data_IF_396954049244
#
_entry.id   IF_396954049244
#
_cell.length_a   1.000
_cell.length_b   1.000
_cell.length_c   1.000
_cell.angle_alpha   90.00
_cell.angle_beta   90.00
_cell.angle_gamma   90.00
#
_symmetry.space_group_name_H-M   'P 1'
#
loop_
_entity.id
_entity.type
_entity.pdbx_description
1 polymer ?
#
# COMPACT_ATOMS: atom_id res chain seq x y z
N UNK A 1 -25.15 20.70 2.73
CA UNK A 1 -23.91 21.03 3.09
C UNK A 1 -23.76 22.59 3.48
N UNK A 2 -22.87 23.03 3.68
CA UNK A 2 -23.14 24.47 3.74
C UNK A 2 -21.86 24.80 3.15
N UNK A 3 -21.93 25.92 1.90
CA UNK A 3 -20.75 25.93 0.84
C UNK A 3 -19.81 26.60 1.65
N UNK A 4 -19.44 27.35 2.25
CA UNK A 4 -18.47 27.97 3.28
C UNK A 4 -17.73 27.17 3.62
N UNK A 5 -18.50 26.01 4.49
CA UNK A 5 -17.67 24.85 5.07
C UNK A 5 -16.76 23.90 4.24
N UNK A 6 -17.35 23.68 2.79
CA UNK A 6 -17.57 23.01 1.90
C UNK A 6 -15.91 23.48 1.32
N UNK A 7 -15.87 24.80 1.10
CA UNK A 7 -14.65 25.85 0.87
C UNK A 7 -13.34 26.08 1.55
N UNK A 8 -14.16 25.74 3.37
CA UNK A 8 -12.88 25.72 4.36
C UNK A 8 -11.97 24.39 3.90
N UNK A 9 -13.09 23.44 4.23
CA UNK A 9 -12.83 21.96 3.95
C UNK A 9 -12.10 21.66 2.87
N UNK A 10 -11.86 22.07 1.87
CA UNK A 10 -11.32 22.32 0.84
C UNK A 10 -9.95 22.81 0.88
N UNK A 11 -9.76 23.95 1.71
CA UNK A 11 -8.62 24.65 1.63
C UNK A 11 -7.94 23.62 3.17
N UNK A 12 -8.66 23.69 3.95
CA UNK A 12 -7.62 22.64 4.96
C UNK A 12 -7.61 21.05 4.38
N UNK A 13 -7.67 21.01 3.30
CA UNK A 13 -7.25 19.62 2.75
C UNK A 13 -6.20 19.40 2.00
N UNK A 14 -6.40 20.85 1.19
CA UNK A 14 -5.12 21.17 0.45
C UNK A 14 -3.77 21.50 1.64
N UNK A 15 -4.37 22.22 2.73
CA UNK A 15 -3.36 22.23 3.67
C UNK A 15 -2.13 20.73 4.48
N UNK A 16 -3.61 20.01 4.62
CA UNK A 16 -3.00 18.91 5.71
C UNK A 16 -2.75 18.01 4.15
N UNK A 17 -2.93 17.98 2.98
CA UNK A 17 -2.89 16.56 1.89
C UNK A 17 -1.49 16.06 2.41
N UNK A 18 -0.52 17.30 2.34
CA UNK A 18 1.17 17.28 2.89
C UNK A 18 1.07 16.21 3.82
N UNK A 19 0.94 16.42 4.74
CA UNK A 19 0.94 15.73 6.40
C UNK A 19 0.17 14.61 6.61
N UNK A 20 -1.10 14.91 5.84
CA UNK A 20 -1.77 13.14 5.39
C UNK A 20 -0.81 12.03 4.90
N UNK A 21 -0.17 12.68 4.01
CA UNK A 21 0.23 11.82 3.30
C UNK A 21 2.16 11.71 3.60
N UNK A 22 2.39 12.56 4.45
CA UNK A 22 3.48 11.97 5.51
C UNK A 22 3.28 11.01 6.73
N UNK A 23 1.88 11.17 7.11
CA UNK A 23 1.44 10.18 8.38
C UNK A 23 1.44 9.00 7.68
N UNK A 24 0.82 8.91 5.99
CA UNK A 24 0.88 7.72 5.78
C UNK A 24 1.75 7.07 5.20
N UNK A 25 3.04 7.45 4.56
CA UNK A 25 4.10 7.50 4.60
C UNK A 25 4.89 6.40 5.97
N UNK A 26 4.73 7.28 6.85
CA UNK A 26 5.56 6.82 8.32
C UNK A 26 4.81 5.63 8.74
N UNK A 27 3.28 6.04 8.63
CA UNK A 27 2.35 4.27 9.14
C UNK A 27 3.35 3.01 8.59
N UNK A 28 3.12 3.28 6.73
CA UNK A 28 3.89 2.28 6.47
C UNK A 28 5.20 1.42 6.13
N UNK A 29 6.22 2.90 6.59
CA UNK A 29 7.29 2.23 7.09
C UNK A 29 7.84 1.64 8.71
N UNK A 30 6.53 2.51 9.35
CA UNK A 30 6.37 1.46 10.76
C UNK A 30 6.04 0.36 10.47
N UNK A 31 5.15 -0.18 9.43
CA UNK A 31 4.88 -1.53 9.65
C UNK A 31 5.73 -2.42 8.88
N UNK A 32 6.86 -1.76 7.90
CA UNK A 32 8.00 -2.43 7.55
C UNK A 32 8.89 -2.31 8.39
N UNK A 33 8.84 -2.05 9.59
CA UNK A 33 10.15 -1.79 10.37
C UNK A 33 9.59 -3.05 11.65
N UNK A 34 8.63 -3.00 11.67
CA UNK A 34 7.71 -4.20 12.51
C UNK A 34 8.15 -5.58 12.07
N UNK A 35 8.18 -5.66 11.02
CA UNK A 35 8.11 -6.90 9.86
C UNK A 35 9.73 -7.12 9.48
N UNK A 36 10.34 -6.27 9.38
CA UNK A 36 11.97 -6.89 9.28
C UNK A 36 12.49 -7.00 11.10
N UNK A 37 11.86 -6.80 11.87
CA UNK A 37 12.07 -6.46 13.48
C UNK A 37 11.76 -7.36 13.78
N UNK A 38 10.87 -8.87 12.66
CA UNK A 38 9.83 -9.61 13.57
C UNK A 38 8.69 -9.32 14.80
N UNK A 39 8.50 -8.02 14.45
CA UNK A 39 7.56 -7.98 15.51
C UNK A 39 6.26 -7.42 14.90
N UNK A 40 6.14 -7.72 13.28
CA UNK A 40 5.09 -7.05 12.80
C UNK A 40 3.97 -8.17 13.46
N UNK A 41 2.44 -7.14 13.66
CA UNK A 41 0.97 -7.91 13.87
C UNK A 41 0.47 -7.78 12.79
N UNK A 42 -0.91 -8.57 12.82
CA UNK A 42 -2.11 -8.53 11.42
C UNK A 42 -1.97 -7.43 10.80
N UNK A 43 -2.45 -6.16 11.44
CA UNK A 43 -2.54 -4.96 11.27
C UNK A 43 -1.37 -4.16 10.40
N UNK A 44 0.07 -4.53 11.08
CA UNK A 44 1.15 -4.26 10.21
C UNK A 44 1.09 -4.84 8.33
N UNK A 45 1.00 -6.24 8.49
CA UNK A 45 1.00 -6.91 7.60
C UNK A 45 -0.75 -6.35 6.57
N UNK A 46 -1.74 -5.81 7.09
CA UNK A 46 -2.58 -4.90 6.08
C UNK A 46 -2.76 -3.73 5.82
N UNK A 47 -1.71 -2.87 6.61
CA UNK A 47 -0.91 -1.88 6.30
C UNK A 47 -0.14 -2.13 4.64
N UNK A 48 0.54 -2.67 4.86
CA UNK A 48 1.85 -3.20 4.03
C UNK A 48 0.86 -3.65 2.46
N UNK A 49 0.11 -4.53 2.56
CA UNK A 49 -0.97 -4.87 1.85
C UNK A 49 -1.76 -3.87 0.90
N UNK A 50 -2.30 -3.02 2.04
CA UNK A 50 -3.08 -1.80 0.92
C UNK A 50 -1.90 -0.95 0.80
N UNK A 51 -0.67 -0.58 1.10
CA UNK A 51 0.08 0.38 0.72
C UNK A 51 0.41 -0.85 -1.19
N UNK A 52 0.66 -1.71 -0.90
CA UNK A 52 1.15 -2.04 -1.81
C UNK A 52 0.23 -2.66 -3.40
N UNK A 53 -1.42 -2.63 -2.84
CA UNK A 53 -2.06 -2.67 -3.40
C UNK A 53 -2.55 -0.85 -4.67
N UNK A 54 -2.47 0.05 -3.53
CA UNK A 54 -2.08 1.40 -4.14
C UNK A 54 -1.11 1.67 -5.37
N UNK A 55 0.10 0.90 -4.78
CA UNK A 55 0.99 0.96 -5.78
C UNK A 55 0.64 0.41 -7.45
N UNK A 56 0.16 -0.50 -6.77
CA UNK A 56 -0.20 -1.45 -8.45
C UNK A 56 -1.28 -0.23 -9.11
N UNK A 57 -2.36 0.41 -8.20
CA UNK A 57 -3.46 1.04 -9.22
C UNK A 57 -2.50 2.35 -9.57
N UNK A 58 -1.81 3.03 -8.66
CA UNK A 58 -0.77 3.96 -9.41
C UNK A 58 -0.17 3.78 -10.62
N UNK A 59 0.37 2.26 -10.95
CA UNK A 59 1.47 2.06 -12.18
C UNK A 59 0.22 1.85 -12.89
N UNK A 60 -1.17 1.23 -12.81
CA UNK A 60 -2.40 1.30 -13.95
C UNK A 60 -2.56 2.29 -14.55
N UNK A 61 -2.41 3.38 -13.47
CA UNK A 61 -2.47 4.60 -14.27
C UNK A 61 -1.21 5.98 -14.38
N UNK A 62 -0.40 5.03 -15.22
CA UNK A 62 0.65 5.18 -15.20
C UNK A 62 1.69 6.16 -14.61
N UNK A 63 1.99 5.70 -12.68
CA UNK A 63 2.72 6.28 -12.69
C UNK A 63 3.26 4.99 -11.87
N UNK A 64 4.70 4.41 -12.41
CA UNK A 64 5.28 3.45 -12.09
C UNK A 64 5.06 2.54 -12.94
N UNK A 65 4.29 2.49 -14.08
CA UNK A 65 4.52 1.33 -14.70
C UNK A 65 4.93 0.48 -15.34
N UNK A 66 6.12 1.55 -15.71
CA UNK A 66 7.66 -0.10 -15.88
C UNK A 66 8.02 -0.68 -14.66
N UNK A 67 7.51 -0.64 -13.60
CA UNK A 67 8.02 -1.39 -12.71
C UNK A 67 6.73 -2.29 -12.11
N UNK A 68 5.82 -2.56 -13.00
CA UNK A 68 4.25 -3.63 -12.45
C UNK A 68 5.57 -5.13 -12.21
N UNK A 69 5.82 -5.17 -12.91
CA UNK A 69 7.32 -6.72 -12.74
C UNK A 69 7.36 -6.66 -11.06
N UNK A 70 7.96 -5.79 -10.56
CA UNK A 70 8.75 -5.20 -9.27
C UNK A 70 7.57 -5.28 -8.33
N UNK A 71 6.71 -4.77 -8.79
CA UNK A 71 5.16 -4.59 -7.82
C UNK A 71 4.66 -5.83 -7.77
N UNK A 72 4.30 -6.86 -8.96
CA UNK A 72 4.31 -8.37 -8.29
C UNK A 72 4.51 -8.82 -7.82
N UNK A 73 6.13 -9.14 -7.99
CA UNK A 73 6.77 -9.54 -7.03
C UNK A 73 7.06 -9.42 -6.18
N UNK A 74 6.76 -8.34 -5.20
CA UNK A 74 6.43 -7.72 -4.03
C UNK A 74 5.25 -8.33 -3.39
N UNK A 75 4.33 -7.90 -4.08
CA UNK A 75 3.21 -8.54 -3.36
C UNK A 75 2.99 -10.40 -3.08
N UNK A 76 3.80 -10.40 -4.16
CA UNK A 76 4.10 -12.22 -3.98
C UNK A 76 4.82 -12.46 -2.62
N UNK A 77 6.12 -11.68 -2.48
CA UNK A 77 6.77 -12.05 -1.59
C UNK A 77 5.47 -11.31 -0.30
N UNK A 78 5.38 -10.09 -0.65
CA UNK A 78 4.24 -10.21 1.43
C UNK A 78 3.45 -11.93 1.56
N UNK A 79 2.53 -11.90 0.49
CA UNK A 79 1.78 -12.82 0.09
C UNK A 79 2.26 -13.98 1.57
N UNK A 80 3.67 -14.69 0.44
CA UNK A 80 4.19 -15.66 1.01
C UNK A 80 4.91 -15.30 2.59
N UNK A 81 5.18 -14.57 2.59
CA UNK A 81 5.57 -14.09 4.42
C UNK A 81 4.26 -14.13 4.94
N UNK A 82 2.88 -13.37 4.86
CA UNK A 82 1.53 -13.23 5.55
C UNK A 82 1.36 -14.70 5.62
N UNK A 83 1.05 -15.95 4.91
CA UNK A 83 0.68 -17.00 4.38
C UNK A 83 1.51 -17.80 5.55
N UNK A 84 2.59 -17.76 5.69
CA UNK A 84 3.96 -18.66 6.23
C UNK A 84 3.49 -18.07 7.89
N UNK A 85 3.47 -17.24 8.26
CA UNK A 85 3.33 -16.10 9.82
C UNK A 85 1.91 -16.75 9.90
N UNK A 86 0.91 -16.75 9.06
CA UNK A 86 -0.48 -17.34 9.92
C UNK A 86 0.33 -18.75 10.19
N UNK A 87 0.40 -19.43 9.53
CA UNK A 87 0.92 -20.74 9.31
C UNK A 87 1.89 -20.91 10.93
N UNK A 88 2.36 -19.88 11.15
CA UNK A 88 3.35 -20.43 12.37
C UNK A 88 2.66 -18.75 13.60
N UNK A 89 1.38 -19.20 13.94
CA UNK A 89 0.71 -18.42 15.01
C UNK A 89 0.68 -17.15 14.69
N UNK A 90 1.16 -16.58 13.62
CA UNK A 90 1.29 -15.04 13.57
C UNK A 90 2.66 -14.62 13.35
N UNK A 91 3.35 -15.56 13.50
CA UNK A 91 4.53 -14.84 13.41
C UNK A 91 5.08 -14.60 11.99
N UNK A 92 5.24 -13.02 11.56
CA UNK A 92 5.41 -13.02 10.49
C UNK A 92 7.32 -12.64 9.97
N UNK A 93 7.95 -13.58 9.67
CA UNK A 93 9.40 -13.11 9.08
C UNK A 93 9.53 -13.45 7.44
N UNK A 94 10.40 -12.20 7.65
CA UNK A 94 10.46 -12.10 5.75
C UNK A 94 11.76 -13.04 5.31
N UNK A 95 12.35 -13.73 4.64
CA UNK A 95 13.75 -14.05 4.04
C UNK A 95 13.95 -13.11 3.14
N UNK A 96 15.43 -13.11 2.90
CA UNK A 96 16.24 -12.28 2.72
C UNK A 96 15.28 -11.94 1.44
N UNK A 97 15.15 -12.49 0.34
CA UNK A 97 14.84 -12.25 -1.17
C UNK A 97 13.56 -11.56 -0.60
N UNK A 98 12.37 -11.49 -0.26
CA UNK A 98 11.41 -11.01 0.16
C UNK A 98 11.65 -9.59 0.55
N UNK A 99 12.56 -9.12 1.27
CA UNK A 99 13.03 -8.08 2.12
C UNK A 99 13.58 -7.19 1.05
N UNK A 100 14.18 -7.67 0.07
CA UNK A 100 14.44 -7.33 -1.37
C UNK A 100 13.94 -6.46 -2.25
N UNK A 101 12.42 -7.28 -2.26
CA UNK A 101 11.51 -7.05 -3.15
C UNK A 101 10.35 -6.02 -2.41
N UNK A 102 10.05 -6.53 -1.35
CA UNK A 102 9.46 -5.44 -0.83
C UNK A 102 10.15 -3.76 -0.15
N UNK A 103 11.01 -3.72 0.14
CA UNK A 103 11.74 -2.66 0.26
C UNK A 103 12.03 -1.74 -1.11
N UNK A 104 12.31 -2.48 -1.91
CA UNK A 104 12.32 -1.82 -3.59
C UNK A 104 10.49 -1.29 -3.63
N UNK A 105 9.58 -2.09 -3.67
CA UNK A 105 8.60 -1.35 -4.15
C UNK A 105 8.05 -0.38 -3.09
N UNK A 106 8.69 -0.72 -1.53
CA UNK A 106 8.39 0.85 -0.34
C UNK A 106 8.59 1.96 -1.11
N UNK A 107 10.21 1.89 -1.69
CA UNK A 107 10.67 2.83 -1.88
C UNK A 107 10.03 3.49 -2.89
N UNK A 108 9.33 2.81 -4.31
CA UNK A 108 8.70 2.59 -4.97
C UNK A 108 7.21 3.39 -5.23
N UNK A 109 6.90 3.32 -4.13
CA UNK A 109 5.65 3.71 -3.37
C UNK A 109 6.09 5.17 -2.99
N UNK A 110 6.99 5.09 -2.31
CA UNK A 110 7.07 7.15 -1.55
C UNK A 110 7.38 7.84 -2.97
N UNK A 111 8.28 6.99 -4.08
CA UNK A 111 8.52 8.12 -4.77
C UNK A 111 6.90 8.37 -5.56
N UNK A 112 5.92 7.28 -5.90
CA UNK A 112 4.75 7.74 -5.98
C UNK A 112 4.15 9.01 -5.78
N UNK A 113 4.03 8.40 -4.12
CA UNK A 113 3.12 9.60 -3.40
C UNK A 113 4.10 10.91 -3.68
N UNK A 114 5.13 11.18 -4.15
CA UNK A 114 5.82 12.29 -3.95
C UNK A 114 5.23 13.11 -4.87
N UNK A 115 5.32 12.32 -6.24
CA UNK A 115 5.09 12.81 -7.49
C UNK A 115 3.02 12.49 -8.06
N UNK A 116 2.59 12.05 -7.36
CA UNK A 116 1.40 12.22 -7.60
C UNK A 116 0.62 13.13 -7.03
N UNK A 117 -0.60 13.48 -7.73
CA UNK A 117 -1.31 14.51 -7.11
C UNK A 117 -2.62 14.03 -6.04
N UNK A 118 -3.25 14.85 -6.00
CA UNK A 118 -4.32 14.42 -4.99
C UNK A 118 -5.39 13.33 -6.00
N UNK A 119 -5.39 13.96 -7.23
CA UNK A 119 -6.27 13.43 -7.86
C UNK A 119 -6.09 11.93 -8.08
N UNK A 120 -4.96 11.72 -8.29
CA UNK A 120 -4.07 10.71 -8.83
C UNK A 120 -4.17 9.69 -7.11
N UNK A 121 -4.09 9.88 -6.43
CA UNK A 121 -4.09 9.12 -5.43
C UNK A 121 -5.71 8.85 -4.84
N UNK A 122 -6.80 9.62 -4.99
CA UNK A 122 -7.95 9.48 -5.18
C UNK A 122 -8.57 8.63 -5.87
N UNK A 123 -7.69 8.58 -7.08
CA UNK A 123 -8.29 8.01 -8.13
C UNK A 123 -7.74 5.71 -8.24
N UNK A 124 -6.46 5.85 -7.38
CA UNK A 124 -5.82 4.82 -7.05
C UNK A 124 -6.57 4.35 -5.65
N UNK A 125 -7.11 5.25 -4.77
CA UNK A 125 -7.68 4.83 -3.29
C UNK A 125 -8.92 4.06 -3.75
N UNK A 126 -9.90 5.06 -4.16
CA UNK A 126 -10.86 4.57 -5.04
C UNK A 126 -11.16 3.20 -6.19
N UNK A 127 -10.11 2.78 -6.96
CA UNK A 127 -9.62 1.98 -7.74
C UNK A 127 -9.66 0.85 -6.35
N UNK A 128 -8.84 0.65 -5.59
CA UNK A 128 -8.83 -0.16 -4.59
C UNK A 128 -9.70 -0.91 -3.77
N UNK A 129 -10.31 0.46 -3.50
CA UNK A 129 -11.86 0.15 -2.65
C UNK A 129 -12.58 -0.53 -3.93
N UNK A 130 -13.03 -0.30 -4.76
CA UNK A 130 -14.21 -0.81 -5.50
C UNK A 130 -14.12 -2.80 -5.86
N UNK A 131 -12.30 -2.64 -5.99
CA UNK A 131 -12.26 -4.04 -6.16
C UNK A 131 -12.32 -5.07 -4.77
N UNK A 132 -12.01 -3.87 -4.34
CA UNK A 132 -12.31 -5.00 -2.64
C UNK A 132 -14.12 -5.00 -2.45
N UNK A 133 -15.00 -3.69 -2.34
CA UNK A 133 -15.88 -4.00 -2.25
C UNK A 133 -16.70 -5.22 -3.38
N UNK A 134 -16.38 -5.21 -4.36
CA UNK A 134 -16.68 -6.05 -5.77
C UNK A 134 -15.93 -7.30 -5.95
N UNK A 135 -15.24 -7.68 -4.45
CA UNK A 135 -14.76 -9.11 -4.84
C UNK A 135 -13.29 -9.12 -5.74
N UNK A 136 -13.09 -8.30 -6.25
CA UNK A 136 -11.97 -8.40 -8.06
C UNK A 136 -10.65 -7.81 -7.42
N UNK A 137 -10.52 -7.34 -5.77
CA UNK A 137 -9.19 -7.05 -5.49
C UNK A 137 -9.28 -8.45 -5.34
N UNK A 138 -7.82 -8.60 -5.54
CA UNK A 138 -6.69 -9.67 -4.91
C UNK A 138 -6.39 -9.65 -3.73
N UNK A 139 -6.79 -10.01 -2.58
CA UNK A 139 -5.73 -9.67 -1.37
C UNK A 139 -4.67 -10.85 -2.16
N UNK A 140 -3.59 -10.38 -0.93
CA UNK A 140 -2.48 -11.47 -1.69
C UNK A 140 -3.00 -12.84 -1.63
N UNK A 141 -3.82 -13.45 -0.89
CA UNK A 141 -4.10 -14.96 -1.20
C UNK A 141 -4.87 -15.10 -2.61
N UNK A 142 -5.58 -14.20 -2.69
CA UNK A 142 -6.60 -14.23 -3.75
C UNK A 142 -5.74 -14.27 -5.60
N UNK A 143 -4.37 -13.80 -5.20
CA UNK A 143 -3.94 -13.88 -7.10
C UNK A 143 -3.52 -15.06 -7.10
N UNK A 144 -4.00 -16.25 -6.08
CA UNK A 144 -3.25 -17.37 -6.95
C UNK A 144 -4.40 -18.43 -7.47
N UNK A 145 -5.67 -17.59 -7.61
CA UNK A 145 -6.58 -18.07 -8.03
C UNK A 145 -6.36 -18.59 -9.52
N UNK A 146 -6.13 -17.76 -10.01
CA UNK A 146 -6.00 -17.58 -11.62
C UNK A 146 -6.11 -18.72 -11.68
#
# INVERSE_FOLDING_TARGET
>A
MDPMAYVMSGMISMTSMKDQLVALQLKNHLALEALRLGQAEKADIDTLINAFNITEAMAKHNIGTEYKKEIKEAQDALYSCAKRGVERGYRFVMTGLEIKAINFVMQLHDEQLHIATVKDIEIATDYVNKCITNKLARPICEKNES
#
